data_IF_665202985974
#
_entry.id   IF_665202985974
#
_cell.length_a   1.000
_cell.length_b   1.000
_cell.length_c   1.000
_cell.angle_alpha   90.00
_cell.angle_beta   90.00
_cell.angle_gamma   90.00
#
_symmetry.space_group_name_H-M   'P 1'
#
loop_
_entity.id
_entity.type
_entity.pdbx_description
1 polymer ?
#
# COMPACT_ATOMS: atom_id res chain seq x y z
N UNK A 1 0.59 17.85 9.57
CA UNK A 1 -0.70 19.16 10.40
C UNK A 1 0.04 19.16 11.53
N UNK A 2 0.19 20.72 12.11
CA UNK A 2 0.50 21.16 13.41
C UNK A 2 -0.16 20.20 14.50
N UNK A 3 0.35 19.21 15.16
CA UNK A 3 -0.57 18.31 16.12
C UNK A 3 -1.28 19.73 16.93
N UNK A 4 -0.87 20.86 17.67
CA UNK A 4 -1.08 21.83 18.30
C UNK A 4 -2.33 22.63 17.82
N UNK A 5 -2.73 22.92 16.48
CA UNK A 5 -3.40 23.65 15.91
C UNK A 5 -4.96 22.66 16.01
N UNK A 6 -4.70 21.43 15.83
CA UNK A 6 -5.40 20.48 15.50
C UNK A 6 -6.29 19.97 16.97
N UNK A 7 -5.53 19.90 17.95
CA UNK A 7 -5.66 19.83 19.69
C UNK A 7 -6.68 21.47 20.17
N UNK A 8 -6.28 21.85 19.36
CA UNK A 8 -6.80 24.03 19.84
C UNK A 8 -8.43 23.70 19.22
N UNK A 9 -8.01 23.17 18.22
CA UNK A 9 -10.02 23.22 17.32
C UNK A 9 -10.77 22.38 17.44
N UNK A 10 -10.32 21.54 18.15
CA UNK A 10 -11.11 20.03 18.81
C UNK A 10 -11.71 20.70 20.06
N UNK A 11 -10.73 20.81 21.21
CA UNK A 11 -11.43 21.53 21.97
C UNK A 11 -12.26 22.74 22.29
N UNK A 12 -12.06 23.84 21.17
CA UNK A 12 -13.04 24.77 21.06
C UNK A 12 -14.37 24.14 20.38
N UNK A 13 -14.21 23.14 19.15
CA UNK A 13 -15.44 22.55 18.98
C UNK A 13 -16.53 22.04 20.02
N UNK A 14 -15.33 21.19 21.33
CA UNK A 14 -16.33 20.62 22.79
C UNK A 14 -16.78 21.67 23.55
N UNK A 15 -16.13 23.11 23.80
CA UNK A 15 -16.16 24.23 24.32
C UNK A 15 -17.39 24.81 23.88
N UNK A 16 -17.57 25.17 22.53
CA UNK A 16 -18.74 25.28 22.04
C UNK A 16 -19.78 24.63 21.91
N UNK A 17 -20.27 23.51 22.04
CA UNK A 17 -21.28 22.92 22.22
C UNK A 17 -21.93 22.63 24.13
N UNK A 18 -20.85 22.38 24.62
CA UNK A 18 -21.50 23.19 26.35
C UNK A 18 -21.56 24.17 27.02
N UNK A 19 -21.65 25.43 25.81
CA UNK A 19 -21.88 26.14 26.63
C UNK A 19 -21.33 27.39 27.25
N UNK A 20 -21.16 28.58 26.93
CA UNK A 20 -20.56 29.75 26.98
C UNK A 20 -19.29 30.12 27.67
N UNK A 21 -18.50 30.92 26.96
CA UNK A 21 -17.18 31.33 26.84
C UNK A 21 -16.26 31.67 28.48
N UNK A 22 -16.81 31.54 29.37
CA UNK A 22 -16.61 31.89 30.66
C UNK A 22 -16.54 30.53 31.55
N UNK A 23 -17.28 29.30 30.73
CA UNK A 23 -16.59 28.49 31.53
C UNK A 23 -15.79 27.46 30.39
N UNK A 24 -15.04 27.83 29.52
CA UNK A 24 -13.92 27.64 28.57
C UNK A 24 -12.58 28.10 29.30
N UNK A 25 -12.61 28.87 29.92
CA UNK A 25 -11.29 29.20 30.60
C UNK A 25 -11.20 27.93 31.36
N UNK A 26 -11.80 27.38 32.26
CA UNK A 26 -11.64 26.62 33.41
C UNK A 26 -11.78 25.08 33.61
N UNK A 27 -12.81 25.02 32.27
CA UNK A 27 -12.33 23.33 31.44
C UNK A 27 -11.33 23.07 30.27
N UNK A 28 -10.64 24.25 30.33
CA UNK A 28 -9.19 23.83 29.76
C UNK A 28 -8.63 22.65 29.99
N UNK A 29 -8.09 23.21 30.96
CA UNK A 29 -7.28 22.19 31.82
C UNK A 29 -7.86 20.42 31.99
N UNK A 30 -8.88 20.24 32.21
CA UNK A 30 -9.90 19.42 32.42
C UNK A 30 -10.07 18.61 31.03
N UNK A 31 -9.78 19.18 29.68
CA UNK A 31 -10.21 18.56 28.65
C UNK A 31 -8.55 18.05 27.64
N UNK A 32 -7.63 19.08 27.99
CA UNK A 32 -6.11 19.03 27.89
C UNK A 32 -5.92 17.68 28.58
N UNK A 33 -5.95 17.25 29.90
CA UNK A 33 -5.56 16.29 30.55
C UNK A 33 -7.00 15.07 29.82
N UNK A 34 -7.71 15.37 29.77
CA UNK A 34 -8.81 13.72 28.63
C UNK A 34 -8.09 13.81 27.56
N UNK A 35 -7.64 14.81 27.04
CA UNK A 35 -7.21 14.50 25.47
C UNK A 35 -5.79 13.69 25.90
N UNK A 36 -4.54 14.16 26.60
CA UNK A 36 -3.34 13.24 27.19
C UNK A 36 -4.11 12.16 27.62
N UNK A 37 -4.61 11.66 27.97
CA UNK A 37 -5.26 10.44 28.82
C UNK A 37 -5.42 9.54 27.65
N UNK A 38 -6.26 10.10 26.53
CA UNK A 38 -6.88 9.33 25.45
C UNK A 38 -5.79 9.07 24.23
N UNK A 39 -4.70 10.03 24.17
CA UNK A 39 -3.60 9.70 23.36
C UNK A 39 -2.84 8.75 24.13
N UNK A 40 -2.59 8.50 24.86
CA UNK A 40 -1.45 7.56 25.73
C UNK A 40 -3.04 6.47 25.75
N UNK A 41 -3.72 6.23 26.40
CA UNK A 41 -4.61 4.66 25.86
C UNK A 41 -4.52 4.36 24.27
N UNK A 42 -4.59 5.34 23.46
CA UNK A 42 -4.99 4.83 22.35
C UNK A 42 -3.53 4.35 21.35
N UNK A 43 -2.34 4.65 22.12
CA UNK A 43 -0.95 4.58 21.79
C UNK A 43 -0.30 3.17 22.82
N UNK A 44 -1.54 2.47 23.83
CA UNK A 44 -0.85 1.41 24.68
C UNK A 44 -0.96 0.51 23.69
N UNK A 45 0.03 -0.34 23.09
CA UNK A 45 -0.06 -1.93 22.65
C UNK A 45 -0.67 -2.64 23.72
N UNK A 46 -1.73 -3.28 23.70
CA UNK A 46 -1.91 -4.45 23.92
C UNK A 46 -1.87 -5.82 23.19
N UNK A 47 -1.16 -6.49 24.34
CA UNK A 47 -0.39 -7.99 23.48
C UNK A 47 -2.15 -9.38 23.52
N UNK A 48 -2.23 -9.59 22.49
CA UNK A 48 -3.83 -9.92 22.28
C UNK A 48 -4.16 -11.58 22.04
N UNK A 49 -2.75 -11.64 21.85
CA UNK A 49 -2.05 -13.38 21.52
C UNK A 49 -0.62 -13.48 21.50
N UNK A 50 -0.23 -14.66 22.17
CA UNK A 50 0.92 -14.81 22.29
C UNK A 50 1.33 -16.62 21.96
N UNK A 51 2.09 -16.91 21.44
CA UNK A 51 2.28 -18.48 21.32
C UNK A 51 3.20 -19.01 20.62
N UNK A 52 3.73 -19.81 20.93
CA UNK A 52 5.19 -20.60 20.36
C UNK A 52 5.04 -21.54 19.41
N UNK A 53 4.22 -21.49 18.45
CA UNK A 53 4.11 -21.92 16.84
C UNK A 53 4.76 -21.87 15.84
N UNK A 54 4.93 -22.92 14.79
CA UNK A 54 5.01 -23.12 13.52
C UNK A 54 4.26 -22.63 12.70
N UNK A 55 4.37 -21.76 11.91
CA UNK A 55 3.17 -21.32 10.80
C UNK A 55 3.95 -21.17 9.40
N UNK A 56 3.10 -21.74 8.22
CA UNK A 56 3.57 -21.60 7.09
C UNK A 56 3.39 -20.28 6.32
N UNK A 57 1.57 -20.37 6.56
CA UNK A 57 0.83 -19.14 6.23
C UNK A 57 0.58 -17.93 7.27
N UNK A 58 -0.01 -16.47 7.24
CA UNK A 58 -0.44 -15.48 7.86
C UNK A 58 -1.08 -15.26 7.07
N UNK A 59 -2.65 -15.25 7.60
CA UNK A 59 -4.04 -14.81 6.41
C UNK A 59 -4.59 -13.61 7.53
N UNK A 60 -4.50 -12.32 6.92
CA UNK A 60 -5.00 -11.43 7.95
C UNK A 60 -6.45 -10.56 6.92
N UNK A 61 -7.60 -10.50 7.57
CA UNK A 61 -8.92 -10.18 6.68
C UNK A 61 -9.27 -8.87 8.01
N UNK A 62 -9.05 -7.25 7.83
CA UNK A 62 -9.15 -6.23 7.93
C UNK A 62 -10.26 -5.68 7.73
N UNK A 63 -10.89 -4.93 7.87
CA UNK A 63 -11.67 -3.68 6.99
C UNK A 63 -10.99 -2.20 7.14
N UNK A 64 -10.71 -2.06 8.18
CA UNK A 64 -10.31 -0.29 8.42
C UNK A 64 -9.12 -0.70 9.15
N UNK A 65 -8.55 -1.21 9.81
CA UNK A 65 -7.57 -1.22 11.15
C UNK A 65 -6.28 -1.30 9.92
N UNK A 66 -5.23 -0.45 10.41
CA UNK A 66 -3.51 -0.69 9.87
C UNK A 66 -3.24 -1.88 10.61
N UNK A 67 -2.57 -2.53 9.84
CA UNK A 67 -1.64 -3.50 10.08
C UNK A 67 0.02 -3.89 9.79
N UNK A 68 0.74 -3.98 10.70
CA UNK A 68 2.21 -4.02 10.80
C UNK A 68 2.79 -4.88 11.38
N UNK A 69 3.38 -5.67 9.95
CA UNK A 69 4.06 -7.22 10.31
C UNK A 69 5.69 -7.36 10.50
N UNK A 70 6.28 -7.67 11.42
CA UNK A 70 7.72 -7.37 11.86
C UNK A 70 8.35 -8.52 11.98
N UNK A 71 9.46 -8.85 11.77
CA UNK A 71 10.28 -10.64 12.30
C UNK A 71 10.27 -10.25 13.70
N UNK A 72 10.15 -11.09 14.22
CA UNK A 72 10.00 -11.31 15.83
C UNK A 72 11.76 -11.90 16.36
N UNK A 73 11.87 -10.85 17.30
CA UNK A 73 13.00 -11.64 18.19
C UNK A 73 13.14 -12.46 18.95
N UNK A 74 12.10 -13.32 18.88
CA UNK A 74 11.98 -14.13 19.78
C UNK A 74 11.12 -15.33 18.94
N UNK A 75 10.82 -16.60 19.21
CA UNK A 75 10.63 -18.17 18.92
C UNK A 75 9.16 -18.29 18.52
N UNK A 76 8.60 -16.94 19.39
CA UNK A 76 6.90 -17.14 19.72
C UNK A 76 6.45 -16.06 18.16
N UNK A 77 5.34 -16.40 17.76
CA UNK A 77 4.47 -15.55 16.90
C UNK A 77 3.28 -14.53 18.09
N UNK A 78 3.96 -13.41 18.03
CA UNK A 78 3.17 -12.37 19.19
C UNK A 78 2.05 -11.31 18.02
N UNK A 79 0.39 -11.27 18.55
CA UNK A 79 0.06 -10.03 18.15
C UNK A 79 -0.24 -9.14 19.03
N UNK A 80 -0.30 -7.96 18.70
CA UNK A 80 -0.41 -6.82 19.20
C UNK A 80 -1.79 -6.00 19.04
N UNK A 81 -2.48 -5.59 19.21
CA UNK A 81 -3.77 -4.02 19.02
C UNK A 81 -3.39 -3.05 19.65
N UNK A 82 -3.81 -1.91 18.94
CA UNK A 82 -3.42 -0.22 19.24
C UNK A 82 -4.81 0.27 19.15
N UNK A 83 -5.05 1.26 19.76
CA UNK A 83 -5.89 2.29 19.33
C UNK A 83 -7.50 1.30 19.08
N UNK A 84 -7.59 0.40 18.95
CA UNK A 84 -9.30 -0.49 18.27
C UNK A 84 -10.69 0.23 19.08
N UNK A 85 -11.86 0.63 18.20
CA UNK A 85 -12.48 0.67 18.38
C UNK A 85 -13.58 0.11 19.35
N UNK A 86 -14.04 0.82 20.37
CA UNK A 86 -15.24 0.13 21.40
C UNK A 86 -15.89 -0.99 20.53
N UNK A 87 -16.33 -0.44 19.54
CA UNK A 87 -17.13 -1.86 18.65
C UNK A 87 -16.23 -2.71 17.45
N UNK A 88 -14.50 -2.55 17.94
CA UNK A 88 -13.95 -3.56 17.30
C UNK A 88 -13.69 -5.16 18.41
N UNK A 89 -13.43 -5.71 17.23
CA UNK A 89 -12.37 -7.05 18.09
C UNK A 89 -11.30 -7.62 17.00
N UNK A 90 -10.47 -7.97 17.72
CA UNK A 90 -9.57 -9.11 17.15
C UNK A 90 -9.83 -10.59 17.35
N UNK A 91 -10.54 -11.48 16.41
CA UNK A 91 -10.22 -12.55 16.55
C UNK A 91 -9.36 -13.21 16.03
N UNK A 92 -8.23 -14.50 16.65
CA UNK A 92 -7.05 -15.15 16.44
C UNK A 92 -7.12 -16.69 16.40
N UNK A 93 -6.84 -17.39 15.71
CA UNK A 93 -7.18 -18.91 15.65
C UNK A 93 -5.71 -19.37 14.63
N UNK A 94 -5.38 -20.18 15.15
CA UNK A 94 -4.66 -20.98 14.43
C UNK A 94 -4.84 -22.23 13.90
N UNK A 95 -4.93 -22.74 12.90
CA UNK A 95 -4.73 -24.46 12.49
C UNK A 95 -4.35 -24.31 11.44
N UNK A 96 -3.62 -25.86 11.16
CA UNK A 96 -2.84 -26.62 10.14
C UNK A 96 -1.59 -25.61 9.87
N UNK A 97 -0.78 -24.90 10.71
CA UNK A 97 -0.07 -24.00 10.67
C UNK A 97 -0.16 -22.82 9.83
N UNK A 98 -1.50 -22.57 9.29
CA UNK A 98 -1.84 -21.11 9.14
C UNK A 98 -2.34 -20.43 10.57
N UNK A 99 -1.94 -19.26 10.52
CA UNK A 99 -2.38 -18.12 11.64
C UNK A 99 -3.57 -17.14 10.74
N UNK A 100 -4.46 -16.99 11.20
CA UNK A 100 -5.76 -16.18 11.00
C UNK A 100 -6.22 -15.31 11.97
N UNK A 101 -5.78 -13.90 11.20
CA UNK A 101 -5.90 -12.58 12.18
C UNK A 101 -7.25 -11.94 11.73
N UNK A 102 -8.29 -11.93 12.15
CA UNK A 102 -9.71 -11.47 11.73
C UNK A 102 -9.97 -10.21 12.49
N UNK A 103 -10.32 -9.04 12.06
CA UNK A 103 -11.59 -8.11 12.50
C UNK A 103 -12.41 -8.43 12.04
N UNK A 104 -13.30 -8.47 13.23
CA UNK A 104 -14.61 -8.40 13.78
C UNK A 104 -15.43 -7.21 14.26
N UNK A 105 -17.00 -6.34 13.79
CA UNK A 105 -17.63 -6.00 14.30
C UNK A 105 -18.47 -6.48 15.25
N UNK A 106 -17.91 -5.87 16.68
CA UNK A 106 -18.79 -5.79 17.68
C UNK A 106 -20.22 -5.25 17.67
N UNK A 107 -21.22 -5.95 17.27
CA UNK A 107 -22.87 -5.32 17.77
C UNK A 107 -22.72 -4.89 19.09
N UNK A 108 -22.61 -3.57 18.80
CA UNK A 108 -22.81 -2.39 20.08
C UNK A 108 -24.30 -2.09 20.05
N UNK A 109 -25.12 -2.51 19.11
CA UNK A 109 -26.86 -1.52 18.94
C UNK A 109 -27.13 -0.82 20.20
N UNK A 110 -26.81 0.71 20.02
CA UNK A 110 -27.82 1.58 20.69
C UNK A 110 -26.93 1.82 22.35
N UNK A 111 -25.59 1.50 22.52
CA UNK A 111 -25.14 2.57 23.77
C UNK A 111 -25.64 3.86 24.28
N UNK A 112 -26.52 4.77 24.18
CA UNK A 112 -27.01 5.57 24.18
C UNK A 112 -25.76 6.49 25.60
N UNK A 113 -25.83 7.88 24.76
CA UNK A 113 -24.69 8.61 25.57
C UNK A 113 -25.39 8.78 26.87
N UNK A 114 -24.36 8.43 27.59
CA UNK A 114 -24.85 8.40 29.67
C UNK A 114 -24.04 9.55 30.59
N UNK A 115 -22.98 10.22 29.72
CA UNK A 115 -22.59 11.35 30.16
C UNK A 115 -21.58 12.12 30.13
N UNK A 116 -21.12 13.36 30.00
CA UNK A 116 -20.51 14.29 29.39
C UNK A 116 -19.22 13.32 28.95
N UNK A 117 -19.03 12.62 29.73
CA UNK A 117 -17.59 11.69 29.79
C UNK A 117 -16.81 10.84 28.69
N UNK A 118 -18.76 10.50 28.26
CA UNK A 118 -18.86 8.98 27.35
C UNK A 118 -19.22 10.50 26.23
N UNK A 119 -19.50 11.27 26.00
CA UNK A 119 -19.93 12.45 25.20
C UNK A 119 -18.50 12.71 24.12
N UNK A 120 -17.57 13.14 25.15
CA UNK A 120 -15.81 13.39 24.86
C UNK A 120 -15.13 12.47 24.33
N UNK A 121 -15.23 11.37 24.89
CA UNK A 121 -14.78 9.71 24.35
C UNK A 121 -15.10 9.15 23.14
N UNK A 122 -16.25 9.37 22.71
CA UNK A 122 -16.85 8.62 21.38
C UNK A 122 -16.08 9.61 20.57
N UNK A 123 -16.57 11.18 21.14
CA UNK A 123 -16.10 11.99 19.93
C UNK A 123 -14.38 11.99 19.66
N UNK A 124 -13.48 11.92 20.81
CA UNK A 124 -12.52 11.91 20.48
C UNK A 124 -11.91 10.34 19.91
N UNK A 125 -12.50 9.10 20.17
CA UNK A 125 -12.52 8.04 19.51
C UNK A 125 -13.01 8.60 17.63
N UNK A 126 -13.89 8.84 17.60
CA UNK A 126 -14.30 9.14 15.84
C UNK A 126 -13.12 10.40 14.99
N UNK A 127 -12.61 11.14 16.16
CA UNK A 127 -11.29 11.77 15.32
C UNK A 127 -9.84 10.85 15.36
N UNK A 128 -9.66 10.33 16.43
CA UNK A 128 -8.31 9.99 16.36
C UNK A 128 -7.91 8.42 16.03
N UNK A 129 -9.19 7.82 16.11
CA UNK A 129 -8.96 6.38 15.74
C UNK A 129 -8.81 6.15 14.34
N UNK A 130 -9.02 6.77 13.00
CA UNK A 130 -8.92 6.22 12.08
C UNK A 130 -7.09 6.28 11.34
N UNK A 131 -6.55 7.49 12.35
CA UNK A 131 -5.16 7.28 12.34
C UNK A 131 -4.14 6.14 13.49
N UNK A 132 -4.70 5.35 13.96
CA UNK A 132 -3.75 4.93 15.18
C UNK A 132 -4.35 3.61 15.25
N UNK A 133 -5.37 3.27 15.03
CA UNK A 133 -6.33 1.41 15.15
C UNK A 133 -5.14 0.68 14.22
N UNK A 134 -4.19 0.26 15.13
CA UNK A 134 -3.30 -0.64 14.10
C UNK A 134 -3.49 -2.21 15.21
N UNK A 135 -2.78 -3.08 14.19
CA UNK A 135 -2.97 -4.45 14.47
C UNK A 135 -1.48 -4.95 13.82
N UNK A 136 -0.41 -5.04 15.28
CA UNK A 136 1.52 -4.99 14.98
C UNK A 136 1.41 -6.83 15.09
N UNK A 137 1.63 -7.67 14.18
CA UNK A 137 2.36 -8.80 14.29
C UNK A 137 3.43 -8.99 13.97
N UNK A 138 4.53 -9.95 15.27
CA UNK A 138 5.30 -10.44 15.05
C UNK A 138 5.73 -11.78 14.79
N UNK A 139 5.96 -11.89 13.36
CA UNK A 139 6.57 -13.72 13.04
C UNK A 139 8.05 -13.73 13.09
N UNK A 140 8.14 -15.41 13.86
CA UNK A 140 9.65 -15.67 14.37
C UNK A 140 10.31 -16.19 12.58
N UNK A 141 9.75 -16.78 12.13
CA UNK A 141 10.11 -17.32 10.63
C UNK A 141 9.33 -16.71 9.07
N UNK A 142 10.21 -16.92 8.34
CA UNK A 142 9.76 -16.68 6.82
C UNK A 142 8.21 -17.44 6.82
N UNK A 143 7.12 -16.56 6.77
CA UNK A 143 6.17 -16.68 5.86
C UNK A 143 5.18 -16.33 4.79
N UNK A 144 4.21 -17.13 4.16
CA UNK A 144 3.22 -16.93 2.98
C UNK A 144 2.59 -16.07 3.71
N UNK A 145 2.33 -14.56 3.10
CA UNK A 145 1.36 -13.57 3.38
C UNK A 145 -0.23 -13.59 2.45
N UNK A 146 -1.20 -13.40 3.21
CA UNK A 146 -2.35 -13.14 2.58
C UNK A 146 -2.97 -12.44 3.29
N UNK A 147 -3.29 -11.44 2.89
CA UNK A 147 -4.07 -10.23 3.17
C UNK A 147 -5.09 -9.34 2.62
N UNK A 148 -6.06 -9.33 3.11
CA UNK A 148 -7.81 -8.89 2.35
C UNK A 148 -7.73 -7.95 3.36
N UNK A 149 -8.09 -6.19 2.89
CA UNK A 149 -8.23 -5.03 3.49
C UNK A 149 -9.04 -4.10 2.88
N UNK A 150 -10.41 -3.67 3.27
CA UNK A 150 -11.19 -2.97 2.98
C UNK A 150 -10.57 -1.64 2.63
N UNK A 151 -9.63 -0.98 3.62
CA UNK A 151 -9.02 0.14 3.26
C UNK A 151 -7.95 0.93 4.35
N UNK A 152 -7.32 -0.21 5.19
CA UNK A 152 -6.28 -0.42 6.36
C UNK A 152 -4.91 -0.64 5.27
N UNK A 153 -3.88 0.34 5.74
CA UNK A 153 -2.72 0.09 5.29
C UNK A 153 -1.96 -1.00 5.94
N UNK A 154 -1.08 -1.59 4.93
CA UNK A 154 -0.73 -2.63 5.22
C UNK A 154 0.94 -2.40 4.93
N UNK A 155 1.94 -2.42 6.40
CA UNK A 155 2.70 -1.87 6.49
C UNK A 155 3.86 -3.25 7.26
N UNK A 156 4.88 -3.63 5.68
CA UNK A 156 5.57 -4.99 6.49
C UNK A 156 7.04 -4.27 6.70
N UNK A 157 7.88 -4.61 7.96
CA UNK A 157 8.88 -3.57 7.98
C UNK A 157 10.33 -4.82 7.73
N UNK A 158 10.38 -6.41 7.52
CA UNK A 158 11.13 -6.62 7.09
C UNK A 158 10.75 -8.04 6.49
N UNK A 159 12.39 -8.18 5.63
CA UNK A 159 11.73 -9.34 5.14
C UNK A 159 10.98 -10.68 5.55
N UNK A 160 10.51 -11.12 5.64
CA UNK A 160 9.37 -11.92 6.26
C UNK A 160 8.55 -13.10 5.31
N UNK A 161 9.19 -12.98 4.30
CA UNK A 161 8.56 -13.72 3.14
C UNK A 161 9.05 -15.14 2.79
N UNK A 162 8.05 -16.10 2.76
CA UNK A 162 8.66 -17.75 2.17
C UNK A 162 8.86 -17.62 1.22
N UNK A 163 7.59 -18.00 0.36
CA UNK A 163 7.46 -17.93 -1.59
C UNK A 163 6.17 -16.93 -2.26
N UNK A 164 5.18 -17.09 -1.32
CA UNK A 164 4.34 -15.94 -2.06
C UNK A 164 3.22 -14.94 -0.79
N UNK A 165 3.08 -14.01 -1.42
CA UNK A 165 2.22 -12.66 -0.57
C UNK A 165 1.10 -12.52 -1.57
N UNK A 166 0.39 -12.31 -0.80
CA UNK A 166 -1.31 -11.67 -1.64
C UNK A 166 -2.13 -10.58 -0.96
N UNK A 167 -1.97 -9.35 -1.25
CA UNK A 167 -2.61 -7.98 -0.84
C UNK A 167 -3.71 -7.74 -1.69
N UNK A 168 -5.08 -7.91 -0.81
CA UNK A 168 -6.73 -7.80 -1.72
C UNK A 168 -6.75 -6.29 -0.74
N UNK A 169 -7.20 -5.41 -1.69
CA UNK A 169 -7.90 -4.22 -1.00
C UNK A 169 -8.82 -3.40 -1.92
N UNK A 170 -9.58 -2.28 -1.03
CA UNK A 170 -10.07 -1.90 -1.65
C UNK A 170 -9.64 -0.16 -1.95
N UNK A 171 -9.25 -0.09 -1.47
CA UNK A 171 -8.10 1.40 -0.82
C UNK A 171 -7.28 1.64 -0.36
N UNK A 172 -6.84 0.26 0.45
CA UNK A 172 -5.38 0.38 1.63
C UNK A 172 -4.27 0.81 1.13
N UNK A 173 -3.47 0.95 1.54
CA UNK A 173 -1.98 1.08 0.90
C UNK A 173 -0.52 -0.08 1.45
N UNK A 174 0.21 -0.34 0.61
CA UNK A 174 0.91 -1.17 1.01
C UNK A 174 2.76 -0.59 0.92
N UNK A 175 2.83 -1.04 2.02
CA UNK A 175 4.47 -0.76 2.40
C UNK A 175 5.29 -1.70 2.46
N UNK A 176 5.93 -1.95 1.52
CA UNK A 176 7.51 -3.21 1.72
C UNK A 176 8.61 -2.99 2.09
N UNK A 177 9.83 -3.93 3.00
CA UNK A 177 10.90 -3.17 3.00
C UNK A 177 11.84 -2.84 1.60
N UNK A 178 12.67 -1.78 1.41
CA UNK A 178 13.14 -1.77 0.54
C UNK A 178 14.69 -2.44 0.39
N UNK A 179 14.63 -3.35 0.91
CA UNK A 179 16.05 -4.70 0.68
C UNK A 179 15.53 -5.69 -0.58
N UNK A 180 16.40 -6.03 -0.54
CA UNK A 180 16.21 -6.96 -1.48
C UNK A 180 15.57 -8.27 -1.24
N UNK A 181 14.32 -8.82 -1.61
CA UNK A 181 13.53 -9.86 -0.99
C UNK A 181 13.65 -11.31 -1.74
N UNK A 182 13.48 -12.29 -1.24
CA UNK A 182 13.50 -13.96 -1.72
C UNK A 182 11.91 -14.46 -2.03
N UNK A 183 11.48 -13.47 -2.55
CA UNK A 183 10.13 -13.50 -2.90
C UNK A 183 9.68 -14.34 -4.41
N UNK A 184 8.61 -15.22 -4.20
CA UNK A 184 8.65 -15.96 -5.54
C UNK A 184 8.14 -15.22 -6.31
N UNK A 185 6.43 -15.12 -5.79
CA UNK A 185 5.22 -13.96 -6.69
C UNK A 185 4.39 -13.04 -5.54
N UNK A 186 4.47 -12.11 -5.53
CA UNK A 186 3.66 -10.85 -5.18
C UNK A 186 2.55 -10.25 -6.31
N UNK A 187 1.26 -10.75 -5.59
CA UNK A 187 0.05 -10.60 -6.37
C UNK A 187 -0.91 -9.20 -5.39
N UNK A 188 -1.08 -8.24 -6.02
CA UNK A 188 -1.92 -7.33 -5.38
C UNK A 188 -2.82 -6.61 -6.27
N UNK A 189 -3.98 -6.61 -5.35
CA UNK A 189 -5.50 -6.57 -6.35
C UNK A 189 -6.00 -5.10 -5.99
N UNK A 190 -6.42 -3.94 -5.94
CA UNK A 190 -7.16 -3.00 -5.32
C UNK A 190 -7.71 -2.11 -6.28
N UNK A 191 -8.91 -1.71 -5.82
CA UNK A 191 -10.02 -1.28 -6.56
C UNK A 191 -9.70 0.34 -6.58
N UNK A 192 -9.01 1.19 -6.18
CA UNK A 192 -8.16 2.47 -6.21
C UNK A 192 -6.78 2.65 -6.68
N UNK A 193 -6.14 2.48 -6.07
CA UNK A 193 -4.70 3.09 -6.71
C UNK A 193 -3.72 2.00 -5.67
N UNK A 194 -3.16 1.77 -6.18
CA UNK A 194 -1.68 1.41 -6.05
C UNK A 194 -0.08 1.89 -6.19
N UNK A 195 0.36 2.36 -5.30
CA UNK A 195 1.83 2.81 -5.33
C UNK A 195 3.02 2.70 -4.87
N UNK A 196 3.72 2.34 -5.71
CA UNK A 196 4.99 1.17 -4.87
C UNK A 196 6.42 1.61 -5.31
N UNK A 197 7.54 1.77 -4.49
CA UNK A 197 8.50 2.25 -4.54
C UNK A 197 9.24 1.19 -5.33
N UNK A 198 10.47 1.40 -6.55
CA UNK A 198 11.69 0.10 -6.92
C UNK A 198 12.12 -0.81 -6.02
N UNK A 199 12.37 -0.19 -4.83
CA UNK A 199 12.91 -0.81 -4.08
C UNK A 199 12.16 -2.21 -3.14
N UNK A 200 10.87 -1.52 -2.85
CA UNK A 200 9.88 -2.32 -2.58
C UNK A 200 9.08 -3.79 -3.24
N UNK A 201 10.23 -3.48 -4.55
CA UNK A 201 9.76 -5.14 -5.37
C UNK A 201 10.93 -5.39 -6.01
N UNK A 202 12.34 -5.26 -5.55
CA UNK A 202 13.44 -5.78 -5.35
C UNK A 202 13.53 -7.22 -4.92
N UNK A 203 14.39 -8.37 -5.72
CA UNK A 203 14.59 -9.61 -5.53
C UNK A 203 12.76 -10.28 -5.37
N UNK A 204 11.94 -9.96 -6.01
CA UNK A 204 10.45 -10.72 -6.25
C UNK A 204 10.61 -11.22 -7.49
N UNK A 205 10.44 -12.24 -8.00
CA UNK A 205 10.32 -12.95 -9.41
C UNK A 205 9.01 -12.59 -10.04
N UNK A 206 7.78 -12.59 -9.62
CA UNK A 206 6.77 -12.46 -10.45
C UNK A 206 5.83 -11.44 -9.67
N UNK A 207 5.18 -10.36 -9.99
CA UNK A 207 5.06 -9.14 -9.07
C UNK A 207 3.52 -9.05 -10.19
N UNK A 208 2.17 -9.38 -9.71
CA UNK A 208 1.26 -8.91 -10.08
C UNK A 208 0.15 -7.94 -9.66
N UNK A 209 -0.02 -7.03 -10.50
CA UNK A 209 -0.82 -5.76 -10.46
C UNK A 209 -2.08 -5.84 -10.79
N UNK A 210 -2.96 -5.97 -10.40
CA UNK A 210 -4.84 -5.79 -10.78
C UNK A 210 -5.33 -4.19 -10.08
N UNK A 211 -5.25 -3.20 -10.49
CA UNK A 211 -5.47 -2.26 -9.79
C UNK A 211 -6.67 -0.82 -10.77
N UNK A 212 -6.97 -0.06 -10.52
CA UNK A 212 -7.46 0.77 -10.76
C UNK A 212 -6.54 1.89 -11.61
N UNK A 213 -5.62 2.85 -10.52
CA UNK A 213 -4.68 3.53 -10.83
C UNK A 213 -3.57 2.65 -10.44
N UNK A 214 -2.01 2.87 -11.21
CA UNK A 214 -0.66 2.61 -10.66
C UNK A 214 0.45 3.32 -11.00
N UNK A 215 1.18 3.48 -9.77
CA UNK A 215 2.15 4.51 -9.61
C UNK A 215 3.37 3.73 -9.51
N UNK A 216 4.25 3.66 -10.02
CA UNK A 216 5.46 2.96 -10.00
C UNK A 216 6.54 3.56 -10.19
N UNK A 217 7.34 4.51 -8.97
CA UNK A 217 8.81 5.58 -8.95
C UNK A 217 9.90 4.56 -8.54
N UNK A 218 11.02 5.01 -9.00
CA UNK A 218 12.62 5.09 -8.81
C UNK A 218 12.74 5.62 -7.54
N UNK A 219 13.07 5.23 -5.93
CA UNK A 219 13.83 5.81 -5.21
C UNK A 219 15.00 6.09 -5.04
N UNK A 220 15.88 7.34 -5.19
CA UNK A 220 17.41 7.50 -5.22
C UNK A 220 18.50 6.65 -5.02
N UNK A 221 17.99 5.44 -5.17
CA UNK A 221 18.74 4.08 -5.48
C UNK A 221 20.23 4.38 -6.25
N UNK A 222 21.54 4.59 -6.57
CA UNK A 222 22.18 4.10 -7.12
C UNK A 222 22.84 2.77 -7.03
N UNK A 223 21.86 1.90 -6.81
CA UNK A 223 22.61 0.27 -6.96
C UNK A 223 23.40 0.24 -7.98
N UNK A 224 24.95 -0.10 -7.73
CA UNK A 224 25.60 -0.80 -8.72
C UNK A 224 25.06 -2.06 -8.62
N UNK A 225 25.08 -2.80 -10.03
CA UNK A 225 24.22 -4.00 -10.34
C UNK A 225 23.00 -4.33 -9.91
N UNK A 226 21.70 -3.10 -10.30
CA UNK A 226 20.62 -3.06 -9.80
C UNK A 226 19.86 -4.70 -10.65
N UNK A 227 20.40 -5.10 -11.80
CA UNK A 227 19.59 -5.45 -12.57
C UNK A 227 19.66 -7.08 -12.36
N UNK A 228 20.91 -7.33 -11.07
CA UNK A 228 20.45 -8.87 -10.95
C UNK A 228 19.71 -8.75 -9.82
N UNK A 229 19.08 -8.23 -9.37
CA UNK A 229 17.90 -8.02 -8.10
C UNK A 229 16.16 -7.26 -8.90
N UNK A 230 15.94 -7.05 -10.16
CA UNK A 230 14.86 -6.84 -10.94
C UNK A 230 14.47 -8.01 -10.67
N UNK A 231 13.02 -7.70 -11.15
CA UNK A 231 11.83 -8.67 -11.49
C UNK A 231 11.89 -9.10 -12.51
N UNK A 232 11.85 -10.76 -12.76
CA UNK A 232 11.83 -11.26 -14.06
C UNK A 232 10.73 -11.39 -14.67
N UNK A 233 9.63 -10.52 -13.91
CA UNK A 233 8.36 -10.34 -14.86
C UNK A 233 7.64 -9.62 -13.47
N UNK A 234 7.25 -8.10 -14.24
CA UNK A 234 5.72 -7.51 -13.81
C UNK A 234 4.54 -7.38 -14.59
N UNK A 235 3.52 -7.68 -14.15
CA UNK A 235 2.35 -7.39 -15.10
C UNK A 235 1.23 -6.81 -13.98
N UNK A 236 0.75 -5.74 -14.74
CA UNK A 236 -0.40 -4.45 -14.45
C UNK A 236 -1.48 -5.15 -15.37
N UNK A 237 -2.46 -5.58 -14.85
CA UNK A 237 -3.83 -4.83 -15.72
C UNK A 237 -4.74 -3.79 -14.46
N UNK A 238 -5.16 -2.84 -15.47
CA UNK A 238 -6.35 -2.43 -15.14
C UNK A 238 -7.58 -3.03 -14.83
N UNK A 239 -8.07 -2.35 -13.33
CA UNK A 239 -9.31 -2.30 -13.81
C UNK A 239 -10.43 -2.12 -14.60
N UNK A 240 -11.74 -2.64 -14.84
CA UNK A 240 -12.01 -2.08 -15.94
C UNK A 240 -13.51 -0.88 -15.29
N UNK A 241 -12.47 0.10 -14.47
CA UNK A 241 -13.32 1.22 -14.37
C UNK A 241 -12.83 2.26 -15.24
N UNK A 242 -13.48 3.65 -15.25
CA UNK A 242 -12.75 4.47 -16.45
C UNK A 242 -12.09 5.66 -15.76
N UNK A 243 -11.47 5.93 -16.48
CA UNK A 243 -10.11 7.33 -16.69
C UNK A 243 -9.39 6.55 -15.49
N UNK A 244 -8.88 5.70 -15.72
CA UNK A 244 -7.56 4.76 -14.71
C UNK A 244 -6.22 5.31 -15.14
N UNK A 245 -5.17 5.39 -14.88
CA UNK A 245 -3.89 5.98 -15.02
C UNK A 245 -2.98 4.70 -14.61
N UNK A 246 -2.02 4.28 -15.08
CA UNK A 246 -0.72 3.54 -15.26
C UNK A 246 0.77 4.56 -15.35
N UNK A 247 0.86 4.93 -14.32
CA UNK A 247 2.25 5.81 -14.59
C UNK A 247 3.24 5.45 -13.88
N UNK A 248 4.47 5.08 -14.58
CA UNK A 248 5.84 4.36 -14.02
C UNK A 248 6.59 5.76 -14.19
N UNK A 249 7.60 6.20 -13.45
CA UNK A 249 8.17 7.10 -13.26
C UNK A 249 9.61 6.70 -13.07
N UNK A 250 10.49 6.09 -13.12
CA UNK A 250 11.81 5.23 -13.23
C UNK A 250 13.10 6.01 -13.71
N UNK A 251 14.27 6.39 -12.98
CA UNK A 251 15.71 6.30 -13.65
C UNK A 251 16.32 5.18 -13.43
N UNK A 252 15.54 3.98 -13.13
CA UNK A 252 15.94 2.47 -13.07
C UNK A 252 15.05 1.40 -13.55
N UNK A 253 15.89 0.21 -14.34
CA UNK A 253 14.74 -0.94 -15.12
C UNK A 253 13.79 -0.87 -13.76
N UNK A 254 12.57 -1.29 -13.92
CA UNK A 254 11.42 -1.26 -13.16
C UNK A 254 11.45 -3.64 -13.07
N UNK A 255 11.57 -4.09 -14.23
CA UNK A 255 11.76 -5.70 -14.76
C UNK A 255 12.63 -5.88 -15.67
N UNK A 256 12.54 -7.24 -15.66
CA UNK A 256 13.17 -8.19 -17.11
C UNK A 256 12.17 -8.19 -18.24
N UNK A 257 10.71 -7.94 -17.53
CA UNK A 257 9.73 -8.65 -18.39
C UNK A 257 8.77 -7.25 -17.92
N UNK A 258 8.41 -6.40 -18.22
CA UNK A 258 6.66 -5.57 -18.26
C UNK A 258 5.99 -5.78 -19.02
N UNK A 259 4.72 -5.94 -18.35
CA UNK A 259 3.63 -6.49 -19.52
C UNK A 259 2.65 -5.09 -18.58
N UNK A 260 2.04 -4.76 -19.41
CA UNK A 260 0.98 -3.88 -19.46
C UNK A 260 -0.30 -3.59 -19.81
N UNK A 261 -1.63 -4.13 -19.22
CA UNK A 261 -3.08 -4.13 -19.71
C UNK A 261 -3.93 -3.51 -19.19
N UNK A 262 -3.59 -2.12 -20.02
CA UNK A 262 -4.31 -0.87 -19.51
C UNK A 262 -5.85 -0.71 -19.79
N UNK A 263 -6.91 -1.88 -19.88
CA UNK A 263 -7.88 -1.28 -20.16
C UNK A 263 -8.59 -0.62 -19.60
N UNK A 264 -9.08 1.10 -20.70
CA UNK A 264 -9.24 2.16 -20.44
C UNK A 264 -8.64 3.00 -19.25
N UNK A 265 -7.13 2.71 -19.80
CA UNK A 265 -6.25 3.58 -19.01
C UNK A 265 -4.99 4.94 -19.62
N UNK A 266 -5.16 5.44 -19.39
CA UNK A 266 -3.68 6.33 -19.86
C UNK A 266 -2.47 5.48 -19.10
N UNK A 267 -1.42 5.36 -20.07
CA UNK A 267 -0.21 4.52 -19.65
C UNK A 267 0.95 5.78 -19.91
N UNK A 268 1.22 6.27 -18.89
CA UNK A 268 2.57 7.18 -18.84
C UNK A 268 3.85 6.80 -18.31
N UNK A 269 5.05 6.82 -19.19
CA UNK A 269 6.34 5.99 -19.29
C UNK A 269 7.26 7.12 -19.34
N UNK A 270 8.10 7.18 -17.88
CA UNK A 270 9.45 7.78 -18.15
C UNK A 270 10.32 6.66 -17.22
N UNK A 271 11.03 6.18 -18.19
CA UNK A 271 12.40 4.84 -17.96
C UNK A 271 13.65 5.32 -18.85
N UNK A 272 14.73 4.65 -18.15
CA UNK A 272 15.94 4.91 -18.52
C UNK A 272 16.52 4.35 -19.39
N UNK A 273 15.34 4.41 -21.18
CA UNK A 273 15.96 3.65 -21.88
C UNK A 273 17.25 4.31 -23.06
N UNK A 274 18.12 4.87 -22.17
CA UNK A 274 19.39 5.48 -23.00
C UNK A 274 20.36 4.67 -22.18
N UNK A 275 20.18 3.79 -21.20
CA UNK A 275 20.83 3.69 -20.21
C UNK A 275 20.75 1.71 -20.02
N UNK A 276 19.32 1.27 -20.05
CA UNK A 276 19.10 0.18 -19.86
C UNK A 276 18.84 -0.76 -20.55
N UNK A 277 18.33 -2.15 -20.69
CA UNK A 277 18.02 -3.18 -21.79
C UNK A 277 16.69 -2.74 -21.11
N UNK A 278 15.63 -3.39 -22.11
CA UNK A 278 13.89 -3.31 -21.69
C UNK A 278 13.10 -3.81 -22.42
N UNK A 279 12.31 -4.98 -21.92
CA UNK A 279 11.56 -5.49 -22.87
C UNK A 279 10.04 -4.95 -21.97
N UNK A 280 9.08 -4.65 -23.34
CA UNK A 280 7.80 -4.45 -22.29
C UNK A 280 6.63 -4.89 -23.97
N UNK A 281 5.45 -5.55 -22.75
CA UNK A 281 4.51 -5.54 -23.88
C UNK A 281 3.20 -4.74 -23.34
N UNK A 282 2.73 -3.96 -23.74
CA UNK A 282 1.62 -2.75 -23.39
C UNK A 282 0.81 -2.49 -24.18
N UNK A 283 -0.19 -2.57 -23.34
CA UNK A 283 -1.98 -2.53 -24.41
C UNK A 283 -2.55 -1.42 -23.68
N UNK A 284 -3.23 -0.31 -24.57
CA UNK A 284 -3.65 0.73 -23.38
C UNK A 284 -4.86 0.75 -24.48
N UNK A 285 -6.18 1.63 -23.84
CA UNK A 285 -7.18 2.13 -24.63
C UNK A 285 -7.12 3.03 -24.94
N UNK A 286 -6.88 3.95 -24.34
CA UNK A 286 -6.97 5.84 -24.68
C UNK A 286 -5.53 6.43 -24.86
N UNK A 287 -4.59 6.62 -24.15
CA UNK A 287 -2.91 7.12 -24.36
C UNK A 287 -1.90 6.38 -24.13
N UNK A 288 -0.92 6.63 -24.42
CA UNK A 288 0.48 5.88 -24.15
C UNK A 288 1.27 6.97 -24.28
N UNK A 289 1.81 7.38 -23.25
CA UNK A 289 2.70 8.76 -23.25
C UNK A 289 4.30 8.36 -22.90
N UNK A 290 5.14 8.17 -23.90
CA UNK A 290 6.34 7.37 -23.66
C UNK A 290 7.64 8.13 -23.58
N UNK A 291 8.83 8.29 -23.22
CA UNK A 291 9.76 9.02 -22.76
C UNK A 291 9.87 9.83 -24.96
N UNK A 292 10.56 10.98 -24.44
CA UNK A 292 11.17 11.88 -25.66
C UNK A 292 12.16 11.41 -26.56
N UNK A 293 12.84 10.60 -25.65
CA UNK A 293 14.13 9.53 -25.93
C UNK A 293 13.47 8.81 -27.56
N UNK A 294 12.70 8.46 -27.51
CA UNK A 294 11.36 7.24 -28.87
C UNK A 294 10.74 8.28 -29.78
N UNK A 295 11.55 9.83 -29.56
CA UNK A 295 10.59 10.77 -30.49
C UNK A 295 11.20 10.44 -31.63
N UNK A 296 12.72 10.27 -32.30
CA UNK A 296 13.47 10.07 -33.35
C UNK A 296 13.44 8.70 -33.91
N UNK A 297 12.61 7.90 -33.50
CA UNK A 297 12.27 6.62 -33.73
C UNK A 297 10.74 6.90 -34.49
N UNK A 298 10.01 7.61 -34.69
CA UNK A 298 8.53 8.05 -35.11
C UNK A 298 8.78 8.93 -35.99
N UNK A 299 9.03 8.28 -37.37
CA UNK A 299 9.55 9.22 -38.45
C UNK A 299 8.23 10.37 -39.37
N UNK A 300 6.37 9.95 -39.04
CA UNK A 300 5.99 10.81 -39.78
C UNK A 300 4.72 11.21 -38.66
N UNK A 301 3.82 12.05 -38.80
CA UNK A 301 2.99 12.83 -38.38
C UNK A 301 1.80 11.61 -38.41
N UNK A 302 1.31 10.51 -39.24
CA UNK A 302 0.68 9.63 -39.12
C UNK A 302 0.63 8.48 -38.03
N UNK A 303 1.89 8.28 -37.56
CA UNK A 303 2.16 7.62 -36.70
C UNK A 303 1.66 7.67 -35.07
N UNK A 304 1.25 8.93 -34.76
CA UNK A 304 0.38 9.36 -33.98
C UNK A 304 -1.07 8.81 -33.41
N UNK A 305 -1.22 8.14 -34.27
CA UNK A 305 -3.02 6.84 -34.19
C UNK A 305 -2.71 5.63 -34.09
N UNK A 306 -1.92 5.36 -33.58
CA UNK A 306 -1.57 4.02 -33.68
C UNK A 306 -1.59 2.94 -32.61
N UNK A 307 -2.34 2.32 -32.78
CA UNK A 307 -3.19 0.63 -31.93
C UNK A 307 -2.10 0.22 -31.84
N UNK A 308 -0.59 -0.01 -32.08
CA UNK A 308 0.57 -1.16 -32.50
C UNK A 308 1.95 -0.47 -32.61
N UNK A 309 2.75 -0.50 -31.09
CA UNK A 309 4.15 -0.05 -31.72
C UNK A 309 5.36 -1.18 -31.51
N UNK A 310 5.70 -1.68 -32.50
CA UNK A 310 7.17 -2.48 -32.51
C UNK A 310 8.40 -2.25 -32.76
N UNK A 311 9.12 -2.35 -31.27
CA UNK A 311 10.33 -1.62 -32.12
C UNK A 311 11.42 -2.09 -30.93
N UNK A 312 12.80 -2.66 -31.24
CA UNK A 312 13.23 -2.81 -30.52
C UNK A 312 14.75 -1.71 -30.64
N UNK A 313 14.86 -1.17 -29.37
CA UNK A 313 15.64 -0.38 -29.31
C UNK A 313 16.98 -0.24 -28.61
N UNK A 314 18.01 0.29 -29.05
CA UNK A 314 19.48 -0.34 -28.79
C UNK A 314 20.12 -1.32 -28.87
N UNK A 315 19.79 -1.64 -30.58
CA UNK A 315 20.37 -2.72 -31.29
C UNK A 315 21.65 -3.10 -31.39
N UNK A 316 23.10 -2.10 -30.73
CA UNK A 316 24.06 -2.28 -30.83
C UNK A 316 24.43 -2.88 -29.32
N UNK A 317 24.26 -3.18 -28.35
CA UNK A 317 24.20 -3.56 -27.37
C UNK A 317 23.89 -5.32 -27.10
N UNK A 318 24.60 -5.93 -26.78
CA UNK A 318 25.10 -7.37 -27.04
C UNK A 318 23.75 -8.65 -27.17
N UNK A 319 22.29 -8.32 -26.89
CA UNK A 319 21.51 -8.71 -26.80
C UNK A 319 20.02 -8.42 -27.57
N UNK A 320 19.42 -9.01 -28.91
CA UNK A 320 18.25 -8.65 -29.24
C UNK A 320 17.50 -8.80 -28.44
N UNK A 321 15.99 -7.87 -29.00
CA UNK A 321 14.59 -8.16 -28.22
C UNK A 321 13.68 -7.90 -29.16
N UNK A 322 12.73 -8.04 -28.93
CA UNK A 322 11.32 -8.36 -30.11
C UNK A 322 10.58 -7.32 -28.91
N UNK A 323 10.25 -6.18 -29.33
CA UNK A 323 8.66 -5.29 -28.93
C UNK A 323 7.25 -5.84 -29.37
N UNK A 324 6.08 -5.19 -28.79
CA UNK A 324 5.09 -5.30 -28.72
C UNK A 324 4.32 -4.23 -28.32
N UNK A 325 3.03 -3.56 -28.59
CA UNK A 325 2.17 -2.64 -28.31
C UNK A 325 1.64 -2.32 -28.44
N UNK A 326 0.58 -1.84 -28.03
CA UNK A 326 -0.95 -0.64 -28.47
C UNK A 326 -1.45 -0.28 -27.80
N UNK A 327 -2.34 0.61 -28.43
CA UNK A 327 -2.78 2.01 -27.78
C UNK A 327 -3.49 3.18 -28.59
N UNK A 328 -4.55 3.57 -28.25
CA UNK A 328 -5.43 4.35 -29.27
C UNK A 328 -4.58 5.86 -29.86
N UNK A 329 -3.34 6.62 -29.12
CA UNK A 329 -2.66 7.87 -29.36
C UNK A 329 -1.74 7.37 -28.38
N UNK A 330 -0.30 7.57 -29.14
CA UNK A 330 0.86 8.08 -28.41
C UNK A 330 1.39 9.38 -28.30
N UNK A 331 2.23 10.05 -26.88
CA UNK A 331 2.02 11.64 -26.73
C UNK A 331 3.59 11.14 -26.27
N UNK A 332 4.64 12.17 -27.15
CA UNK A 332 6.01 12.45 -26.19
C UNK A 332 6.39 13.32 -25.78
N UNK A 333 6.66 13.05 -24.22
CA UNK A 333 7.13 14.28 -23.05
C UNK A 333 8.76 13.57 -22.89
#
# INVERSE_FOLDING_TARGET
MNKKLSIFAIVLIIVGLIGTIWSGFFSMPYFINKLQDFDEKVNEENTIYEKNIDIDELNIDTNYVNTKIMKSSSNKVIVKAKGLYENMDIQITDNNKILYVKEVDKDLSMKKIKSIDDFTSKLLENTFSNHTNMIVIYVPEDVNLKVTSESGALMVENDIFLDEFFFDTSSGSLSLPSEVKNLQKLNISSQNYVSIQLGEILGIKEVNIYCGDVYIDSDKYNLEDIEKYLPNKVTIKSNNLDNNTVSIDSNLPISRNLNIDGYKSEVNLNLPLDRYKFKFDINAYENIDLNEFLQSDFDNEEEYNLKEFKKTINKDLKNEYKVNVHAANIYFD
#
